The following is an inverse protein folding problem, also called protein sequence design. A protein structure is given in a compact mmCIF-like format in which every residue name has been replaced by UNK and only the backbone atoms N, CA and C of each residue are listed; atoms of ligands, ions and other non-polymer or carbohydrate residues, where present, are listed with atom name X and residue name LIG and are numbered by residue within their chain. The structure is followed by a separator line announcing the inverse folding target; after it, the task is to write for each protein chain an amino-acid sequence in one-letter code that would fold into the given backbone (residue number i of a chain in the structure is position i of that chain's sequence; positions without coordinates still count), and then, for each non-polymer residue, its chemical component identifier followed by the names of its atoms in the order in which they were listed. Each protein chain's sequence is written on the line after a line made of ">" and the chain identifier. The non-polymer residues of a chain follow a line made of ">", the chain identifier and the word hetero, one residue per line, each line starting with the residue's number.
data_IF_447297126752
#
_entry.id   IF_447297126752
#
_cell.length_a   1.000
_cell.length_b   1.000
_cell.length_c   1.000
_cell.angle_alpha   90.00
_cell.angle_beta   90.00
_cell.angle_gamma   90.00
#
_symmetry.space_group_name_H-M   'P 1'
#
loop_
_entity.id
_entity.type
_entity.pdbx_description
1 polymer ?
#
# COMPACT_ATOMS: atom_id res chain seq x y z
N UNK A 1 -12.30 -55.25 -21.24
CA UNK A 1 -12.66 -53.35 -21.81
C UNK A 1 -13.88 -53.21 -20.73
N UNK A 2 -14.78 -53.56 -20.98
CA UNK A 2 -15.98 -52.59 -20.23
C UNK A 2 -16.11 -52.50 -18.87
N UNK A 3 -15.11 -53.38 -18.27
CA UNK A 3 -15.42 -53.33 -16.81
C UNK A 3 -14.08 -52.29 -16.41
N UNK A 4 -13.15 -51.98 -16.61
CA UNK A 4 -12.06 -51.10 -16.70
C UNK A 4 -13.56 -49.13 -16.98
N UNK A 5 -13.92 -49.22 -18.06
CA UNK A 5 -15.00 -48.34 -18.46
C UNK A 5 -16.09 -47.96 -17.31
N UNK A 6 -16.61 -49.28 -16.52
CA UNK A 6 -17.49 -48.93 -15.51
C UNK A 6 -16.23 -48.41 -14.27
N UNK A 7 -15.33 -49.16 -13.94
CA UNK A 7 -14.60 -48.78 -13.03
C UNK A 7 -14.19 -46.58 -13.27
N UNK A 8 -14.13 -46.37 -14.39
CA UNK A 8 -13.53 -44.86 -14.69
C UNK A 8 -14.99 -44.18 -14.64
N UNK A 9 -16.07 -44.15 -14.51
CA UNK A 9 -16.99 -44.08 -14.85
C UNK A 9 -17.85 -43.99 -13.39
N UNK A 10 -17.59 -44.80 -12.58
CA UNK A 10 -17.59 -45.22 -10.89
C UNK A 10 -16.34 -43.47 -10.25
N UNK A 11 -15.31 -43.86 -10.75
CA UNK A 11 -14.31 -42.86 -10.31
C UNK A 11 -15.15 -41.45 -10.14
N UNK A 12 -15.27 -40.80 -11.70
CA UNK A 12 -16.18 -39.87 -11.97
C UNK A 12 -17.21 -39.48 -11.24
N UNK A 13 -18.19 -40.29 -11.24
CA UNK A 13 -19.15 -39.93 -10.13
C UNK A 13 -19.03 -39.83 -8.81
N UNK A 14 -18.21 -40.50 -8.34
CA UNK A 14 -17.33 -39.94 -6.94
C UNK A 14 -16.84 -38.66 -6.75
N UNK A 15 -15.96 -38.22 -7.92
CA UNK A 15 -15.66 -37.16 -7.74
C UNK A 15 -16.54 -36.49 -8.15
N UNK A 16 -17.47 -36.09 -8.73
CA UNK A 16 -18.53 -35.53 -9.09
C UNK A 16 -19.55 -34.82 -7.61
N UNK A 17 -19.54 -36.19 -6.78
CA UNK A 17 -20.36 -36.34 -5.18
C UNK A 17 -19.41 -35.60 -4.43
N UNK A 18 -18.16 -35.65 -4.44
CA UNK A 18 -17.00 -35.14 -3.60
C UNK A 18 -16.99 -33.52 -3.62
N UNK A 19 -16.94 -33.00 -4.98
CA UNK A 19 -17.20 -31.77 -5.49
C UNK A 19 -18.70 -31.17 -5.09
N UNK A 20 -19.50 -31.91 -5.27
CA UNK A 20 -20.68 -31.16 -4.94
C UNK A 20 -20.89 -31.47 -3.09
N UNK A 21 -20.75 -31.85 -2.45
CA UNK A 21 -20.17 -32.04 -0.82
C UNK A 21 -19.60 -30.90 -0.70
N UNK A 22 -18.02 -30.74 -0.94
CA UNK A 22 -17.29 -29.79 -0.78
C UNK A 22 -18.14 -28.60 -1.54
N UNK A 23 -18.89 -28.46 -2.28
CA UNK A 23 -20.00 -26.96 -2.50
C UNK A 23 -20.87 -27.01 -1.52
N UNK A 24 -21.10 -27.78 -0.80
CA UNK A 24 -21.85 -27.69 0.71
C UNK A 24 -21.28 -27.22 1.41
N UNK A 25 -20.12 -27.83 2.03
CA UNK A 25 -19.84 -27.58 3.01
C UNK A 25 -19.24 -25.94 2.89
N UNK A 26 -18.22 -25.87 1.83
CA UNK A 26 -18.23 -24.10 1.86
C UNK A 26 -19.29 -23.57 1.17
N UNK A 27 -20.46 -23.44 0.95
CA UNK A 27 -21.48 -22.68 1.13
C UNK A 27 -21.74 -22.71 2.52
N UNK A 28 -21.75 -21.15 2.60
CA UNK A 28 -22.15 -21.22 4.26
C UNK A 28 -23.74 -21.10 4.10
N UNK A 29 -24.45 -21.29 5.21
CA UNK A 29 -25.91 -21.37 4.65
C UNK A 29 -26.12 -20.39 5.56
N UNK A 30 -26.64 -19.36 4.67
CA UNK A 30 -27.07 -18.28 4.28
C UNK A 30 -29.03 -18.86 4.80
N UNK A 31 -29.26 -19.37 6.26
CA UNK A 31 -30.45 -19.10 6.55
C UNK A 31 -31.40 -17.66 5.80
N UNK A 32 -32.34 -17.96 4.53
CA UNK A 32 -33.17 -16.98 4.76
C UNK A 32 -34.07 -16.79 5.62
N UNK A 33 -33.61 -15.70 6.51
CA UNK A 33 -34.29 -15.21 7.38
C UNK A 33 -35.30 -13.71 6.50
N UNK A 34 -36.39 -13.33 6.45
CA UNK A 34 -37.11 -12.38 5.52
C UNK A 34 -36.34 -11.13 6.10
N UNK A 35 -35.30 -10.02 5.79
CA UNK A 35 -34.88 -8.94 7.00
C UNK A 35 -33.96 -9.23 7.46
N UNK A 36 -32.78 -9.06 6.88
CA UNK A 36 -31.57 -8.31 7.03
C UNK A 36 -30.77 -8.17 6.24
N UNK A 37 -30.26 -7.41 5.31
CA UNK A 37 -29.07 -7.06 4.77
C UNK A 37 -27.89 -6.73 6.23
N UNK A 38 -27.40 -7.80 6.28
CA UNK A 38 -26.08 -7.09 7.55
C UNK A 38 -26.04 -5.66 7.30
N UNK A 39 -26.86 -4.92 7.81
CA UNK A 39 -26.47 -3.09 8.08
C UNK A 39 -25.37 -3.25 8.81
N UNK A 40 -24.32 -3.34 7.93
CA UNK A 40 -22.90 -2.88 8.07
C UNK A 40 -22.99 -1.50 9.05
N UNK A 41 -23.13 -1.86 10.39
CA UNK A 41 -23.40 -1.16 11.77
C UNK A 41 -22.46 0.08 11.49
N UNK A 42 -23.20 1.58 11.25
CA UNK A 42 -22.79 2.97 10.77
C UNK A 42 -21.68 3.14 11.92
N UNK A 43 -21.61 2.44 13.19
CA UNK A 43 -20.76 2.48 13.70
C UNK A 43 -19.29 1.76 13.68
N UNK A 44 -19.46 0.58 13.83
CA UNK A 44 -18.60 -0.34 13.06
C UNK A 44 -17.34 -0.04 12.22
N UNK A 45 -17.78 0.88 10.93
CA UNK A 45 -17.09 1.16 10.26
C UNK A 45 -16.91 2.47 10.27
N UNK A 46 -16.94 3.78 11.21
CA UNK A 46 -17.01 4.92 11.38
C UNK A 46 -15.28 4.39 13.18
N UNK A 47 -15.72 3.62 13.75
CA UNK A 47 -14.59 2.80 14.80
C UNK A 47 -13.56 2.34 13.75
N UNK A 48 -13.42 1.74 12.22
CA UNK A 48 -12.70 1.11 11.43
C UNK A 48 -11.41 2.29 11.13
N UNK A 49 -12.41 3.44 10.51
CA UNK A 49 -12.00 4.62 9.72
C UNK A 49 -11.20 5.12 11.04
N UNK A 50 -11.52 5.55 12.22
CA UNK A 50 -11.01 6.10 13.58
C UNK A 50 -9.71 5.09 14.17
N UNK A 51 -9.88 4.09 13.87
CA UNK A 51 -8.48 2.96 14.19
C UNK A 51 -7.76 3.63 13.33
N UNK A 52 -7.98 3.43 11.79
CA UNK A 52 -6.85 3.84 10.93
C UNK A 52 -6.50 5.23 11.02
N UNK A 53 -7.27 6.12 11.21
CA UNK A 53 -6.60 7.79 11.67
C UNK A 53 -5.98 7.95 12.63
N UNK A 54 -5.86 7.04 13.55
CA UNK A 54 -4.94 6.93 14.76
C UNK A 54 -3.67 6.12 14.70
N UNK A 55 -4.12 5.14 13.81
CA UNK A 55 -2.51 4.68 13.60
C UNK A 55 -1.52 5.45 12.51
N UNK A 56 -2.30 5.79 11.55
CA UNK A 56 -1.74 6.92 10.57
C UNK A 56 -1.01 8.07 11.08
N UNK A 57 -1.73 8.63 12.14
CA UNK A 57 -1.36 9.78 12.88
C UNK A 57 -0.32 9.69 13.77
N UNK A 58 0.02 8.29 14.47
CA UNK A 58 1.29 8.25 15.14
C UNK A 58 2.01 7.52 14.45
N UNK A 59 2.19 7.11 13.00
CA UNK A 59 3.25 7.01 12.31
C UNK A 59 4.00 7.90 11.27
N UNK A 60 2.72 8.90 11.10
CA UNK A 60 3.27 10.14 10.20
C UNK A 60 3.99 10.86 11.07
N UNK A 61 5.06 11.51 10.48
CA UNK A 61 6.21 12.17 11.19
C UNK A 61 5.16 13.40 10.70
N UNK A 62 5.44 14.55 11.54
CA UNK A 62 4.82 15.71 11.32
C UNK A 62 5.96 16.55 10.14
N UNK A 63 7.07 16.59 9.84
CA UNK A 63 7.41 16.99 8.77
C UNK A 63 7.22 16.44 7.32
N UNK A 64 7.22 15.53 7.36
CA UNK A 64 6.51 14.61 5.91
C UNK A 64 5.31 15.04 5.21
N UNK A 65 4.17 15.68 5.84
CA UNK A 65 2.94 16.35 4.93
C UNK A 65 4.12 17.61 4.34
N UNK A 66 4.90 18.80 4.54
CA UNK A 66 5.74 19.62 4.19
C UNK A 66 6.50 19.11 3.31
N UNK A 67 6.98 18.28 3.53
CA UNK A 67 8.19 17.35 2.33
C UNK A 67 7.11 17.12 1.16
N UNK A 68 6.41 16.34 1.29
CA UNK A 68 5.19 15.84 0.15
C UNK A 68 4.57 16.98 -0.82
N UNK A 69 4.28 18.19 0.03
CA UNK A 69 4.18 18.97 -0.70
C UNK A 69 4.94 19.63 -1.41
N UNK A 70 6.00 19.80 -0.88
CA UNK A 70 7.61 20.60 -1.10
C UNK A 70 7.81 19.78 -2.91
N UNK A 71 8.09 18.50 -2.71
CA UNK A 71 8.52 17.23 -3.46
C UNK A 71 7.38 17.42 -4.71
N UNK A 72 5.93 17.45 -4.45
CA UNK A 72 4.84 17.63 -5.49
C UNK A 72 5.14 19.09 -6.67
N UNK A 73 5.58 20.37 -5.69
CA UNK A 73 6.03 21.13 -6.53
C UNK A 73 6.90 21.60 -7.22
N UNK A 74 8.43 20.82 -6.67
CA UNK A 74 9.63 20.80 -7.05
C UNK A 74 9.19 19.57 -8.87
N UNK A 75 8.70 18.43 -8.49
CA UNK A 75 8.26 18.03 -9.67
C UNK A 75 7.79 17.94 -10.60
N UNK A 76 6.80 19.44 -10.48
CA UNK A 76 5.72 19.52 -11.78
C UNK A 76 6.23 20.93 -12.14
N UNK A 77 7.49 21.61 -10.98
CA UNK A 77 7.88 23.15 -11.50
C UNK A 77 9.11 22.56 -12.48
N UNK A 78 9.97 21.76 -11.97
CA UNK A 78 11.55 21.55 -12.39
C UNK A 78 11.42 20.51 -13.33
N UNK A 79 11.55 19.26 -12.44
CA UNK A 79 11.63 17.96 -13.23
C UNK A 79 10.72 17.32 -14.71
N UNK A 80 9.39 17.50 -14.05
CA UNK A 80 8.69 17.86 -15.54
C UNK A 80 8.96 18.35 -16.85
N UNK A 81 9.11 19.72 -16.43
CA UNK A 81 9.89 20.67 -17.41
C UNK A 81 11.22 19.96 -18.01
N UNK A 82 12.06 19.32 -17.56
CA UNK A 82 13.17 19.01 -18.27
C UNK A 82 13.13 17.88 -19.34
N UNK A 83 13.68 17.96 -20.57
CA UNK A 83 13.47 16.95 -21.85
C UNK A 83 14.01 15.48 -21.03
N UNK A 84 13.66 14.63 -21.58
CA UNK A 84 13.82 13.10 -21.45
C UNK A 84 15.84 12.93 -21.69
N UNK A 85 15.66 12.97 -22.54
CA UNK A 85 17.12 13.64 -23.16
C UNK A 85 17.96 14.40 -21.59
N UNK A 86 17.71 15.10 -21.49
CA UNK A 86 18.53 15.70 -20.69
C UNK A 86 18.54 15.24 -19.08
N UNK A 87 17.69 14.90 -18.47
CA UNK A 87 17.54 13.87 -17.91
C UNK A 87 18.31 12.63 -17.73
N UNK A 88 18.02 12.04 -18.67
CA UNK A 88 18.93 10.39 -18.71
C UNK A 88 20.32 10.54 -19.14
N UNK A 89 20.63 11.85 -19.75
CA UNK A 89 22.13 12.30 -19.72
C UNK A 89 22.92 12.11 -18.49
N UNK A 90 22.27 12.84 -17.50
CA UNK A 90 22.99 12.19 -16.24
C UNK A 90 22.28 11.46 -15.45
N UNK A 91 23.33 10.10 -15.42
CA UNK A 91 22.79 8.98 -14.67
C UNK A 91 22.81 9.01 -13.42
N UNK A 92 22.98 9.92 -12.69
CA UNK A 92 23.13 10.39 -10.96
C UNK A 92 21.87 11.38 -10.58
N UNK A 93 21.56 12.23 -11.85
CA UNK A 93 20.02 12.79 -11.60
C UNK A 93 19.10 11.77 -11.96
N UNK A 94 18.93 10.70 -13.17
CA UNK A 94 18.09 10.15 -13.26
C UNK A 94 17.57 9.22 -12.05
N UNK A 95 19.06 8.46 -11.47
CA UNK A 95 18.37 7.55 -10.71
C UNK A 95 18.09 8.50 -9.24
N UNK A 96 18.79 9.16 -9.02
CA UNK A 96 17.42 10.35 -7.85
C UNK A 96 16.62 10.35 -8.10
N UNK A 97 16.29 10.91 -8.96
CA UNK A 97 14.49 11.30 -9.40
C UNK A 97 13.91 10.12 -9.32
N UNK A 98 14.50 8.78 -9.86
CA UNK A 98 13.52 7.51 -9.81
C UNK A 98 13.62 7.16 -8.33
N UNK A 99 14.50 7.13 -7.71
CA UNK A 99 14.17 7.05 -6.34
C UNK A 99 13.21 7.67 -5.44
N UNK A 100 13.59 8.80 -5.48
CA UNK A 100 11.96 9.67 -5.28
C UNK A 100 11.03 9.22 -5.76
N UNK A 101 10.65 9.17 -7.12
CA UNK A 101 9.32 8.44 -7.24
C UNK A 101 8.87 7.16 -7.65
N UNK A 102 9.82 6.24 -7.16
CA UNK A 102 9.74 5.19 -6.61
C UNK A 102 9.12 5.18 -4.83
N UNK A 103 9.86 5.53 -4.24
CA UNK A 103 9.63 5.78 -2.96
C UNK A 103 8.00 6.52 -2.63
N UNK A 104 8.10 7.42 -3.12
CA UNK A 104 6.74 8.25 -3.08
C UNK A 104 5.32 7.77 -3.71
N UNK A 105 5.45 6.93 -5.19
CA UNK A 105 4.78 5.83 -5.30
C UNK A 105 4.35 4.43 -4.34
N UNK A 106 5.50 4.16 -3.46
CA UNK A 106 5.61 3.15 -2.54
C UNK A 106 4.91 3.01 -1.24
N UNK A 107 4.80 4.72 -0.80
CA UNK A 107 4.01 5.43 0.25
C UNK A 107 2.51 5.23 -0.19
N UNK A 108 1.91 5.39 -1.23
CA UNK A 108 0.52 5.49 -1.79
C UNK A 108 -0.16 3.85 -1.68
N UNK A 109 1.17 2.84 -2.16
CA UNK A 109 0.57 1.67 -2.14
C UNK A 109 0.48 1.45 -0.85
N UNK A 110 1.47 1.42 0.34
CA UNK A 110 1.32 0.64 1.43
C UNK A 110 0.21 1.47 2.29
N UNK A 111 0.29 3.25 2.03
CA UNK A 111 -1.29 3.97 2.81
C UNK A 111 -2.84 2.98 2.25
N UNK A 112 -2.98 2.88 0.74
CA UNK A 112 -4.22 2.37 0.66
C UNK A 112 -4.02 0.32 0.72
N UNK A 113 -3.04 -0.23 1.08
CA UNK A 113 -3.31 -1.23 1.18
C UNK A 113 -3.68 -1.88 2.34
N UNK A 114 -3.01 -0.63 3.40
CA UNK A 114 -3.17 -0.70 5.07
C UNK A 114 -4.57 0.08 5.39
N UNK A 115 -5.07 1.11 4.54
CA UNK A 115 -6.37 1.49 4.52
C UNK A 115 -8.17 0.55 4.81
N UNK A 116 -7.02 -0.45 3.33
CA UNK A 116 -8.36 -1.32 2.79
C UNK A 116 -8.24 -2.28 4.09
N UNK A 117 -7.29 -2.97 4.58
CA UNK A 117 -6.88 -3.68 5.45
C UNK A 117 -7.68 -3.80 7.15
N UNK A 118 -7.62 -2.33 7.21
CA UNK A 118 -8.61 -1.77 8.28
C UNK A 118 -10.18 -1.60 8.01
N UNK A 119 -10.46 -0.95 6.56
CA UNK A 119 -11.83 -0.79 6.42
C UNK A 119 -12.43 -2.24 6.17
N UNK A 120 -11.88 -3.19 5.61
CA UNK A 120 -12.44 -4.90 5.77
C UNK A 120 -12.45 -5.97 7.15
N UNK A 121 -11.82 -4.92 8.56
CA UNK A 121 -11.97 -4.69 9.87
C UNK A 121 -10.83 -5.25 10.91
N UNK A 122 -9.95 -5.67 10.01
CA UNK A 122 -8.58 -5.86 10.35
C UNK A 122 -7.98 -4.92 11.30
N UNK A 123 -7.44 -5.15 12.38
CA UNK A 123 -6.46 -4.51 13.42
C UNK A 123 -5.19 -4.60 13.42
N UNK A 124 -4.18 -3.69 12.33
CA UNK A 124 -3.03 -4.07 11.93
C UNK A 124 -1.83 -3.19 12.80
N UNK A 125 -1.35 -4.53 13.73
CA UNK A 125 -0.62 -4.43 14.74
C UNK A 125 1.06 -3.18 14.77
N UNK A 126 1.23 -2.65 15.28
CA UNK A 126 2.35 -1.87 15.00
C UNK A 126 3.65 -2.64 14.73
N UNK A 127 3.71 -3.84 14.70
CA UNK A 127 5.01 -4.47 13.97
C UNK A 127 4.98 -5.09 12.33
N UNK A 128 3.13 -4.83 12.35
CA UNK A 128 3.41 -5.12 10.62
C UNK A 128 4.44 -5.02 9.67
N UNK A 129 4.54 -5.61 8.72
CA UNK A 129 5.73 -5.53 7.46
C UNK A 129 5.43 -3.99 7.37
N UNK A 130 4.11 -3.99 6.37
CA UNK A 130 3.52 -2.45 5.58
C UNK A 130 3.78 -1.47 6.35
N UNK A 131 3.30 -1.62 7.44
CA UNK A 131 3.38 -0.08 8.28
C UNK A 131 5.04 0.29 8.71
N UNK A 132 5.66 -0.64 8.98
CA UNK A 132 6.97 -0.54 9.50
C UNK A 132 7.71 -0.02 8.02
N UNK A 133 7.20 -0.82 6.90
CA UNK A 133 8.09 -0.08 5.47
C UNK A 133 7.56 0.96 4.90
N UNK A 134 5.96 1.86 5.48
CA UNK A 134 5.79 2.83 5.21
C UNK A 134 6.39 3.61 6.34
N UNK A 135 6.75 3.67 7.56
CA UNK A 135 7.42 4.71 8.37
C UNK A 135 8.84 5.16 8.01
N UNK A 136 9.49 3.56 7.46
CA UNK A 136 10.41 3.47 6.52
C UNK A 136 10.58 4.24 5.21
N UNK A 137 9.79 4.56 4.37
CA UNK A 137 9.49 5.46 3.45
C UNK A 137 9.78 6.76 3.87
N UNK A 138 8.70 7.33 5.11
CA UNK A 138 8.54 8.50 5.02
C UNK A 138 10.08 8.93 5.72
N UNK A 139 10.70 8.06 6.22
CA UNK A 139 12.07 8.89 7.03
C UNK A 139 12.93 8.89 5.61
N UNK A 140 12.88 8.03 4.71
CA UNK A 140 14.11 7.81 3.45
C UNK A 140 13.61 8.78 2.54
N UNK A 141 12.44 8.96 2.16
CA UNK A 141 11.48 9.82 1.21
C UNK A 141 12.09 11.54 1.78
N UNK A 142 12.11 11.53 3.10
CA UNK A 142 12.09 12.91 3.63
C UNK A 142 13.52 13.80 4.16
N UNK A 143 14.39 12.30 4.77
CA UNK A 143 15.56 12.89 4.85
C UNK A 143 16.98 12.42 3.81
N UNK A 144 16.37 11.78 3.07
CA UNK A 144 17.71 11.07 2.03
C UNK A 144 17.14 11.59 0.33
N UNK A 145 16.46 10.87 0.25
CA UNK A 145 16.10 10.81 -1.43
C UNK A 145 15.58 12.43 -2.18
N UNK A 146 14.63 13.13 -1.41
CA UNK A 146 14.33 14.15 -1.74
C UNK A 146 15.39 15.38 -1.87
N UNK A 147 16.04 15.17 -0.49
CA UNK A 147 17.19 16.10 -0.45
C UNK A 147 18.31 15.88 -1.30
N UNK A 148 18.78 14.76 -1.63
CA UNK A 148 19.73 14.55 -2.79
C UNK A 148 19.12 15.13 -4.19
N UNK A 149 18.04 14.45 -4.43
CA UNK A 149 17.60 15.25 -5.68
C UNK A 149 17.32 16.97 -5.74
N UNK A 150 16.92 17.43 -4.60
CA UNK A 150 16.92 18.79 -4.86
C UNK A 150 18.71 19.56 -5.01
N UNK A 151 19.92 18.92 -4.00
CA UNK A 151 21.25 19.14 -4.35
C UNK A 151 21.96 18.95 -5.27
N UNK A 152 21.14 18.31 -6.33
CA UNK A 152 21.47 18.30 -7.83
C UNK A 152 21.25 19.06 -8.33
N UNK A 153 19.92 19.07 -8.79
CA UNK A 153 18.82 20.42 -9.56
C UNK A 153 18.97 21.81 -9.39
N UNK A 154 18.65 22.03 -7.87
CA UNK A 154 19.45 23.35 -6.94
C UNK A 154 20.34 23.49 -6.15
N UNK A 155 21.54 23.39 -6.36
CA UNK A 155 22.47 23.13 -5.19
C UNK A 155 22.42 24.21 -3.94
N UNK A 156 21.29 25.52 -4.59
CA UNK A 156 21.65 26.55 -3.72
C UNK A 156 20.46 26.65 -2.89
N UNK A 157 19.98 25.88 -2.76
CA UNK A 157 18.34 25.77 -2.32
C UNK A 157 19.05 24.11 -1.39
N UNK A 158 19.86 23.79 -1.39
CA UNK A 158 20.17 22.35 -0.68
C UNK A 158 19.60 22.59 0.96
N UNK A 159 18.98 21.84 1.53
CA UNK A 159 18.58 21.90 2.84
C UNK A 159 19.82 21.91 3.80
N UNK A 160 20.07 22.49 4.97
CA UNK A 160 20.87 22.17 6.04
C UNK A 160 20.54 20.41 6.59
N UNK A 161 21.71 20.26 6.73
CA UNK A 161 21.23 19.03 7.40
C UNK A 161 21.07 19.18 8.62
N UNK A 162 19.38 18.68 9.39
CA UNK A 162 19.06 18.31 10.55
C UNK A 162 19.48 17.33 11.37
N UNK A 163 20.67 17.44 12.03
CA UNK A 163 20.70 16.33 13.08
C UNK A 163 19.81 15.71 14.29
N UNK A 164 19.52 14.64 14.02
CA UNK A 164 18.55 13.81 14.26
C UNK A 164 18.69 13.66 15.87
N UNK A 165 19.82 13.82 16.06
CA UNK A 165 20.87 12.86 17.76
C UNK A 165 19.82 14.24 19.10
N UNK A 166 19.23 14.90 18.98
CA UNK A 166 18.61 16.14 20.00
C UNK A 166 17.11 15.75 19.72
N UNK A 167 16.36 14.98 19.27
CA UNK A 167 14.64 14.88 19.20
C UNK A 167 14.36 13.97 19.92
#
# INVERSE_FOLDING_TARGET
>A
MQSVFYSIVLILLLLCIVLVLMREISRPKVKLTPGSVPKLNLSEIDEREDYFAKLMSKITPDYYWRVSHEYVDFNHATIKRMHIDELSADLTLFNAQRRCSDLHSAIYRYYDNLRKRCSEGEKVPFADIELLNLRQCFDEFSHDAYPALVALVWPHLQRPEVCLENV
#
